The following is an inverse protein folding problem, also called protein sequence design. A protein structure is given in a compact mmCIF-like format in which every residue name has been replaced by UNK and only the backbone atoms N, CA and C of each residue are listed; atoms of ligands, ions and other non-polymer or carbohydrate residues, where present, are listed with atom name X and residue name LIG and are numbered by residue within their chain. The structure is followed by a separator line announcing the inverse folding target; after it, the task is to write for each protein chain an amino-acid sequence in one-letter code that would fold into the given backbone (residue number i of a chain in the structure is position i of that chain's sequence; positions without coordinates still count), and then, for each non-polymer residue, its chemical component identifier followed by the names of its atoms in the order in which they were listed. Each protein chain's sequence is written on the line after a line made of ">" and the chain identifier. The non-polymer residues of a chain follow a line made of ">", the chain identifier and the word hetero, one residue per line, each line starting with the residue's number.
data_IF_809524337335
#
_entry.id   IF_809524337335
#
_cell.length_a   1.000
_cell.length_b   1.000
_cell.length_c   1.000
_cell.angle_alpha   90.00
_cell.angle_beta   90.00
_cell.angle_gamma   90.00
#
_symmetry.space_group_name_H-M   'P 1'
#
loop_
_entity.id
_entity.type
_entity.pdbx_description
1 polymer ?
#
# COMPACT_ATOMS: atom_id res chain seq x y z
N UNK A 1 11.40 -24.70 6.46
CA UNK A 1 11.45 -25.38 5.81
C UNK A 1 10.78 -24.84 4.20
N UNK A 2 11.85 -24.67 3.32
CA UNK A 2 11.66 -23.65 1.97
C UNK A 2 10.41 -23.82 1.42
N UNK A 3 10.05 -24.44 1.55
CA UNK A 3 8.87 -24.47 0.63
C UNK A 3 7.49 -23.99 1.51
N UNK A 4 7.27 -24.62 2.29
CA UNK A 4 6.30 -23.96 3.49
C UNK A 4 6.29 -22.41 3.92
N UNK A 5 7.41 -22.27 3.76
CA UNK A 5 7.96 -20.52 4.51
C UNK A 5 7.82 -20.05 2.90
N UNK A 6 8.29 -20.43 1.52
CA UNK A 6 8.16 -19.66 0.39
C UNK A 6 6.40 -19.83 -0.39
N UNK A 7 5.63 -20.52 -0.02
CA UNK A 7 3.99 -20.46 -0.23
C UNK A 7 3.35 -19.86 0.37
N UNK A 8 3.89 -19.75 1.74
CA UNK A 8 3.47 -18.78 2.81
C UNK A 8 3.54 -16.98 2.55
N UNK A 9 4.92 -17.17 1.85
CA UNK A 9 5.31 -15.33 1.43
C UNK A 9 4.42 -15.32 0.18
N UNK A 10 4.51 -16.17 -1.14
CA UNK A 10 4.16 -16.33 -2.54
C UNK A 10 2.26 -15.28 -2.00
N UNK A 11 1.55 -16.83 -1.40
CA UNK A 11 0.14 -15.94 -0.79
C UNK A 11 0.03 -15.01 0.13
N UNK A 12 0.85 -15.16 0.48
CA UNK A 12 0.59 -13.26 1.38
C UNK A 12 0.85 -12.28 0.66
N UNK A 13 1.82 -12.16 -0.20
CA UNK A 13 1.99 -11.34 -1.36
C UNK A 13 0.57 -11.33 -2.14
N UNK A 14 0.12 -12.09 -2.59
CA UNK A 14 -1.05 -12.64 -3.50
C UNK A 14 -2.50 -11.75 -3.02
N UNK A 15 -2.65 -12.30 -1.73
CA UNK A 15 -3.60 -11.77 -0.78
C UNK A 15 -3.20 -10.42 -0.78
N UNK A 16 -2.00 -10.10 -0.33
CA UNK A 16 -2.06 -8.53 -0.13
C UNK A 16 -2.32 -7.24 -1.18
N UNK A 17 -2.22 -8.35 -2.01
CA UNK A 17 -2.32 -7.68 -3.86
C UNK A 17 -3.67 -7.21 -4.33
N UNK A 18 -4.33 -8.51 -3.56
CA UNK A 18 -5.57 -8.52 -4.08
C UNK A 18 -6.41 -7.50 -3.11
N UNK A 19 -6.22 -8.10 -1.54
CA UNK A 19 -6.91 -6.36 -0.78
C UNK A 19 -6.81 -5.26 -1.17
N UNK A 20 -5.07 -4.79 -1.31
CA UNK A 20 -4.67 -3.77 -1.45
C UNK A 20 -5.71 -3.23 -2.80
N UNK A 21 -5.85 -3.71 -3.74
CA UNK A 21 -6.55 -3.73 -5.50
C UNK A 21 -7.73 -3.12 -4.54
N UNK A 22 -8.52 -3.92 -3.89
CA UNK A 22 -9.95 -3.71 -2.97
C UNK A 22 -9.65 -2.58 -2.51
N UNK A 23 -9.28 -2.22 -1.72
CA UNK A 23 -9.43 -1.06 -1.00
C UNK A 23 -9.05 -0.13 -1.58
N UNK A 24 -7.58 0.77 -2.88
CA UNK A 24 -7.94 1.75 -3.53
C UNK A 24 -9.13 2.36 -3.69
N UNK A 25 -10.41 1.59 -4.45
CA UNK A 25 -11.74 2.53 -4.48
C UNK A 25 -11.90 3.01 -3.50
N UNK A 26 -11.76 2.37 -2.17
CA UNK A 26 -12.15 3.18 -0.49
C UNK A 26 -11.38 4.48 -0.91
N UNK A 27 -10.30 4.72 -1.14
CA UNK A 27 -9.08 5.83 -0.74
C UNK A 27 -10.01 6.78 -1.44
N UNK A 28 -10.42 6.50 -3.31
CA UNK A 28 -10.70 7.72 -4.04
C UNK A 28 -12.31 8.06 -3.51
N UNK A 29 -13.11 7.09 -2.58
CA UNK A 29 -14.40 7.15 -2.57
C UNK A 29 -14.54 8.37 -1.20
N UNK A 30 -13.59 7.78 0.04
CA UNK A 30 -13.89 8.11 1.34
C UNK A 30 -12.39 9.04 1.47
N UNK A 31 -11.48 9.29 1.17
CA UNK A 31 -10.57 10.09 1.22
C UNK A 31 -10.24 10.78 -0.17
N UNK A 32 -10.86 11.56 -0.99
CA UNK A 32 -10.57 12.02 -1.93
C UNK A 32 -8.99 13.33 -1.56
N UNK A 33 -8.90 13.97 -0.79
CA UNK A 33 -7.77 14.68 -0.96
C UNK A 33 -6.07 13.86 -0.81
N UNK A 34 -6.64 12.96 0.33
CA UNK A 34 -5.13 11.66 0.11
C UNK A 34 -5.16 10.73 -1.07
N UNK A 35 -5.99 10.32 -1.63
CA UNK A 35 -6.01 9.98 -3.39
C UNK A 35 -5.30 10.99 -4.27
N UNK A 36 -5.36 12.29 -4.15
CA UNK A 36 -5.15 13.20 -4.94
C UNK A 36 -3.60 13.73 -4.84
N UNK A 37 -3.52 13.69 -3.38
CA UNK A 37 -1.90 13.58 -2.79
C UNK A 37 -1.08 13.00 -3.42
N UNK A 38 -1.53 11.54 -3.16
CA UNK A 38 -0.89 10.32 -4.22
C UNK A 38 -1.00 10.20 -4.99
N UNK A 39 -1.54 10.84 -6.07
CA UNK A 39 -1.95 11.02 -7.58
C UNK A 39 -0.59 11.80 -8.06
N UNK A 40 -0.50 12.79 -6.95
CA UNK A 40 0.29 14.20 -7.42
C UNK A 40 1.55 13.22 -7.19
N UNK A 41 2.39 12.77 -6.05
CA UNK A 41 3.34 12.08 -5.81
C UNK A 41 3.92 10.90 -7.10
N UNK A 42 2.57 10.02 -7.21
CA UNK A 42 2.73 9.45 -8.74
C UNK A 42 3.35 10.30 -9.59
N UNK A 43 2.71 11.11 -10.41
CA UNK A 43 3.29 11.98 -11.37
C UNK A 43 4.40 12.21 -11.40
N UNK A 44 4.99 12.78 -9.82
CA UNK A 44 6.71 12.99 -9.73
C UNK A 44 7.56 12.47 -9.81
N UNK A 45 6.99 10.77 -9.53
CA UNK A 45 7.57 9.76 -9.95
C UNK A 45 7.79 9.08 -10.93
N UNK A 46 6.64 9.65 -12.22
CA UNK A 46 6.78 9.13 -13.18
C UNK A 46 7.92 9.37 -14.07
N UNK A 47 8.85 10.39 -14.16
CA UNK A 47 10.14 10.71 -15.01
C UNK A 47 10.83 9.63 -14.43
N UNK A 48 10.70 9.39 -13.27
CA UNK A 48 12.02 8.19 -12.47
C UNK A 48 11.65 6.71 -12.76
N UNK A 49 10.46 6.51 -13.46
CA UNK A 49 10.15 4.93 -13.79
C UNK A 49 9.61 5.07 -15.43
N UNK A 50 9.71 5.75 -16.16
CA UNK A 50 9.69 5.76 -17.35
C UNK A 50 7.85 5.35 -17.78
N UNK A 51 7.37 5.08 -16.53
CA UNK A 51 5.61 5.07 -17.08
C UNK A 51 4.77 5.45 -16.14
N UNK A 52 3.21 5.98 -16.53
CA UNK A 52 2.48 6.45 -15.66
C UNK A 52 2.03 5.78 -14.15
N UNK A 53 2.03 6.09 -13.37
CA UNK A 53 1.58 5.04 -12.16
C UNK A 53 0.24 5.05 -12.28
N UNK A 54 -0.94 3.94 -12.56
CA UNK A 54 -2.13 4.03 -12.08
C UNK A 54 -2.91 4.42 -11.31
N UNK A 55 -4.06 4.79 -10.87
CA UNK A 55 -5.11 5.28 -9.63
C UNK A 55 -4.94 3.80 -8.87
N UNK A 56 -4.86 2.55 -9.01
CA UNK A 56 -4.57 1.53 -8.38
C UNK A 56 -3.44 1.31 -7.43
N UNK A 57 -2.37 1.54 -8.10
CA UNK A 57 -1.03 1.21 -7.81
C UNK A 57 -0.74 2.55 -7.42
N UNK A 58 -1.33 3.92 -7.29
CA UNK A 58 -0.98 5.10 -6.66
C UNK A 58 -2.09 4.79 -5.14
N UNK A 59 -3.40 4.48 -5.07
CA UNK A 59 -3.90 4.03 -4.01
C UNK A 59 -3.35 3.10 -3.40
N UNK A 60 -2.71 2.04 -3.70
CA UNK A 60 -2.33 0.99 -2.80
C UNK A 60 -1.27 1.43 -2.03
N UNK A 61 0.34 2.26 -2.45
CA UNK A 61 1.33 2.82 -1.76
C UNK A 61 0.40 3.73 -0.67
N UNK A 62 -0.79 4.89 -0.97
CA UNK A 62 -1.25 5.53 0.56
C UNK A 62 -1.62 4.27 1.38
N UNK A 63 -2.36 3.26 0.70
CA UNK A 63 -3.13 2.12 2.01
C UNK A 63 -1.66 1.86 2.44
N UNK A 64 -0.55 1.14 1.73
CA UNK A 64 0.41 0.38 2.16
C UNK A 64 1.26 1.42 3.84
N UNK A 65 1.19 2.83 2.71
CA UNK A 65 1.79 4.06 3.55
C UNK A 65 1.03 4.10 4.91
N UNK A 66 -0.45 4.07 4.89
CA UNK A 66 -0.72 3.73 6.31
C UNK A 66 -0.92 3.09 7.07
N UNK A 67 -0.90 1.67 6.39
CA UNK A 67 -1.00 0.74 7.00
C UNK A 67 0.48 0.54 8.03
N UNK A 68 1.56 0.86 7.39
CA UNK A 68 2.77 0.49 8.10
C UNK A 68 2.54 1.44 9.24
N UNK A 69 2.36 2.99 8.91
CA UNK A 69 2.30 3.55 10.26
C UNK A 69 1.67 3.36 11.39
N UNK A 70 0.10 2.90 11.10
CA UNK A 70 -0.51 2.24 12.15
C UNK A 70 0.59 1.30 13.00
N UNK A 71 1.10 0.04 11.79
CA UNK A 71 1.21 -1.35 12.62
C UNK A 71 2.96 -0.32 13.54
N UNK A 72 3.35 0.56 13.17
CA UNK A 72 5.33 1.34 13.70
C UNK A 72 4.08 2.07 15.14
N UNK A 73 3.12 2.58 14.85
CA UNK A 73 2.66 3.24 16.22
C UNK A 73 2.32 2.11 16.88
N UNK A 74 1.33 0.86 16.68
CA UNK A 74 1.11 -0.69 17.60
C UNK A 74 2.13 -1.07 18.13
N UNK A 75 3.11 -1.01 17.68
CA UNK A 75 4.28 -1.97 18.07
C UNK A 75 5.02 -0.89 18.32
N UNK A 76 5.51 0.17 18.65
CA UNK A 76 6.17 1.01 19.74
C UNK A 76 5.40 1.50 20.88
N UNK A 77 4.25 1.31 20.69
CA UNK A 77 3.48 0.82 22.00
C UNK A 77 2.99 0.00 23.09
N UNK A 78 3.05 -1.17 22.09
CA UNK A 78 3.26 -2.39 22.84
C UNK A 78 4.18 -2.86 23.31
N UNK A 79 5.09 -2.50 22.81
CA UNK A 79 6.34 -2.86 23.04
C UNK A 79 7.21 -1.91 24.24
N UNK A 80 7.17 -0.80 23.69
CA UNK A 80 7.75 -0.17 24.91
C UNK A 80 6.72 0.64 25.97
N UNK A 81 5.35 0.76 25.87
CA UNK A 81 4.47 0.85 26.77
C UNK A 81 4.49 -0.18 28.05
#
# INVERSE_FOLDING_TARGET
>A
MPAKTGTSHALAAFVSLVVGSMLSKYVWTYTPPLAEAGATIGRQLEPLIGAPLSQEVTGGLVLILALSFVWGVVYHLGRHG
#
